data_IF_926372475980
#
_entry.id   IF_926372475980
#
_cell.length_a   1.000
_cell.length_b   1.000
_cell.length_c   1.000
_cell.angle_alpha   90.00
_cell.angle_beta   90.00
_cell.angle_gamma   90.00
#
_symmetry.space_group_name_H-M   'P 1'
#
loop_
_entity.id
_entity.type
_entity.pdbx_description
1 polymer ?
#
# COMPACT_ATOMS: atom_id res chain seq x y z
N UNK A 1 -12.86 -49.63 2.79
CA UNK A 1 -12.09 -49.06 1.63
C UNK A 1 -11.06 -47.69 1.81
N UNK A 2 -9.71 -47.93 2.35
CA UNK A 2 -9.10 -47.13 2.36
C UNK A 2 -8.51 -46.08 1.32
N UNK A 3 -9.93 -44.63 1.68
CA UNK A 3 -9.39 -43.83 0.33
C UNK A 3 -8.20 -42.80 0.83
N UNK A 4 -7.63 -42.77 -0.14
CA UNK A 4 -6.30 -42.23 -0.53
C UNK A 4 -6.23 -40.72 -0.69
N UNK A 5 -6.42 -39.47 0.12
CA UNK A 5 -6.44 -38.29 -0.38
C UNK A 5 -5.41 -37.60 -0.97
N UNK A 6 -5.52 -36.66 -2.15
CA UNK A 6 -4.75 -35.82 -2.93
C UNK A 6 -4.47 -34.40 -1.82
N UNK A 7 -3.45 -34.10 -1.38
CA UNK A 7 -3.09 -32.98 -0.19
C UNK A 7 -3.51 -31.74 -1.24
N UNK A 8 -3.17 -31.89 -2.20
CA UNK A 8 -3.40 -30.86 -3.22
C UNK A 8 -4.60 -30.37 -3.39
N UNK A 9 -5.31 -30.58 -4.38
CA UNK A 9 -6.79 -30.43 -4.36
C UNK A 9 -7.49 -31.30 -3.42
N UNK A 10 -7.50 -32.19 -2.56
CA UNK A 10 -8.28 -32.96 -1.94
C UNK A 10 -9.18 -33.93 -2.25
N UNK A 11 -8.96 -34.22 -3.79
CA UNK A 11 -9.50 -35.55 -4.21
C UNK A 11 -9.01 -37.03 -3.77
N UNK A 12 -9.77 -37.91 -3.32
CA UNK A 12 -9.71 -38.91 -3.29
C UNK A 12 -9.67 -40.22 -4.35
N UNK A 13 -8.92 -40.66 -3.86
CA UNK A 13 -7.97 -42.07 -4.83
C UNK A 13 -8.82 -43.33 -4.08
N UNK A 14 -8.81 -44.10 -4.82
CA UNK A 14 -8.90 -45.67 -4.54
C UNK A 14 -7.77 -46.94 -4.23
N UNK A 15 -6.58 -45.67 -5.13
CA UNK A 15 -5.28 -46.50 -4.93
C UNK A 15 -4.41 -45.10 -5.16
N UNK A 16 -2.77 -45.41 -4.63
CA UNK A 16 -1.56 -45.07 -4.58
C UNK A 16 -1.28 -45.02 -6.51
N UNK A 17 -1.29 -45.40 -7.31
CA UNK A 17 -0.98 -45.41 -8.25
C UNK A 17 -1.44 -44.39 -9.31
N UNK A 18 -3.28 -44.45 -9.08
CA UNK A 18 -4.05 -43.69 -9.10
C UNK A 18 -3.91 -41.59 -8.83
N UNK A 19 -3.43 -41.62 -7.65
CA UNK A 19 -2.94 -40.96 -6.57
C UNK A 19 -1.42 -39.82 -7.18
N UNK A 20 -0.74 -40.95 -7.49
CA UNK A 20 0.57 -40.64 -7.78
C UNK A 20 1.10 -40.04 -9.46
N UNK A 21 -0.04 -40.19 -9.91
CA UNK A 21 -0.39 -39.92 -11.90
C UNK A 21 -1.32 -38.72 -11.61
N UNK A 22 -2.36 -38.25 -11.09
CA UNK A 22 -2.98 -36.97 -10.54
C UNK A 22 -2.21 -36.17 -9.65
N UNK A 23 -1.40 -36.39 -8.81
CA UNK A 23 -0.76 -35.35 -8.32
C UNK A 23 0.49 -34.74 -9.08
N UNK A 24 0.77 -34.78 -10.38
CA UNK A 24 1.64 -34.83 -11.55
C UNK A 24 0.92 -33.73 -11.92
N UNK A 25 -0.27 -33.91 -12.57
CA UNK A 25 -1.56 -33.31 -12.91
C UNK A 25 -2.00 -31.94 -12.32
N UNK A 26 -2.14 -32.05 -10.92
CA UNK A 26 -2.40 -31.44 -9.88
C UNK A 26 -1.47 -30.26 -9.75
N UNK A 27 -0.29 -30.61 -9.62
CA UNK A 27 0.99 -29.67 -9.53
C UNK A 27 0.64 -29.19 -10.63
N UNK A 28 0.83 -29.48 -11.95
CA UNK A 28 1.35 -28.69 -13.28
C UNK A 28 -0.78 -27.86 -13.06
N UNK A 29 -1.36 -28.06 -12.76
CA UNK A 29 -2.79 -27.12 -12.85
C UNK A 29 -2.59 -25.72 -12.48
N UNK A 30 -2.01 -26.29 -10.70
CA UNK A 30 -1.58 -25.15 -9.75
C UNK A 30 -0.33 -24.13 -10.19
N UNK A 31 0.65 -25.04 -10.97
CA UNK A 31 1.54 -24.23 -11.36
C UNK A 31 1.11 -23.31 -12.56
N UNK A 32 0.25 -23.35 -13.35
CA UNK A 32 -0.23 -22.86 -14.35
C UNK A 32 -0.96 -21.60 -13.96
N UNK A 33 -1.82 -21.46 -12.47
CA UNK A 33 -2.13 -20.52 -12.22
C UNK A 33 -0.94 -19.13 -11.96
N UNK A 34 -0.04 -19.27 -12.31
CA UNK A 34 1.36 -18.32 -11.96
C UNK A 34 1.46 -17.95 -10.47
N UNK A 35 2.47 -17.36 -10.31
CA UNK A 35 3.30 -16.88 -9.07
C UNK A 35 2.71 -16.11 -8.35
N UNK A 36 2.40 -15.94 -7.24
CA UNK A 36 1.76 -15.07 -6.22
C UNK A 36 1.89 -13.78 -6.41
N UNK A 37 2.85 -13.00 -7.12
CA UNK A 37 3.11 -11.85 -7.28
C UNK A 37 2.23 -11.12 -8.57
N UNK A 38 2.11 -12.17 -9.11
CA UNK A 38 0.90 -11.97 -9.87
C UNK A 38 -0.68 -12.03 -9.99
N UNK A 39 -0.72 -13.17 -9.55
CA UNK A 39 -2.32 -13.68 -8.95
C UNK A 39 -2.57 -14.08 -7.81
N UNK A 40 -3.45 -13.65 -6.87
CA UNK A 40 -3.99 -13.77 -5.92
C UNK A 40 -4.14 -15.77 -5.75
N UNK A 41 -3.30 -15.76 -4.78
CA UNK A 41 -3.21 -17.67 -4.24
C UNK A 41 -3.76 -17.77 -3.17
N UNK A 42 -4.97 -18.85 -2.40
CA UNK A 42 -4.96 -19.34 -1.57
C UNK A 42 -4.34 -19.98 -1.34
N UNK A 43 -4.05 -20.38 0.20
CA UNK A 43 -2.86 -20.62 1.11
C UNK A 43 -2.76 -22.08 0.76
N UNK A 44 -3.59 -22.85 0.59
CA UNK A 44 -3.18 -24.16 0.45
C UNK A 44 -2.74 -24.19 -1.15
N UNK A 45 -2.83 -23.26 -2.26
CA UNK A 45 -2.40 -23.03 -3.26
C UNK A 45 -0.80 -22.29 -3.53
N UNK A 46 -0.59 -21.61 -2.53
CA UNK A 46 1.12 -21.28 -2.18
C UNK A 46 1.48 -22.53 -1.39
N UNK A 47 1.31 -23.08 -0.71
CA UNK A 47 1.58 -24.42 -0.03
C UNK A 47 2.29 -25.29 -1.15
N UNK A 48 1.39 -25.68 -2.19
CA UNK A 48 1.75 -26.36 -2.74
C UNK A 48 2.56 -25.96 -3.80
N UNK A 49 2.61 -24.79 -4.37
CA UNK A 49 3.91 -23.84 -5.39
C UNK A 49 5.33 -23.94 -4.47
N UNK A 50 5.09 -23.96 -3.54
CA UNK A 50 6.42 -23.71 -2.09
C UNK A 50 6.93 -25.57 -2.25
N UNK A 51 6.18 -26.27 -2.96
CA UNK A 51 6.75 -27.72 -3.02
C UNK A 51 6.90 -28.20 -4.57
N UNK A 52 6.70 -27.29 -5.37
CA UNK A 52 7.47 -27.53 -6.79
C UNK A 52 8.81 -26.77 -7.00
N UNK A 53 9.37 -27.65 -7.13
CA UNK A 53 11.67 -27.42 -7.27
C UNK A 53 10.99 -26.11 -8.89
N UNK A 54 12.31 -25.00 -8.90
CA UNK A 54 11.90 -24.49 -9.89
C UNK A 54 10.54 -23.30 -9.73
N UNK A 55 9.96 -23.52 -8.68
CA UNK A 55 8.90 -22.30 -8.80
C UNK A 55 9.39 -21.03 -8.43
N UNK A 56 8.99 -19.90 -7.77
CA UNK A 56 9.37 -18.53 -7.37
C UNK A 56 9.08 -19.05 -5.99
N UNK A 57 7.82 -19.85 -5.17
CA UNK A 57 7.30 -19.94 -4.00
C UNK A 57 8.48 -20.73 -2.95
N UNK A 58 8.77 -21.92 -4.22
CA UNK A 58 9.82 -22.60 -3.42
C UNK A 58 11.48 -22.03 -3.33
N UNK A 59 11.45 -21.26 -4.84
CA UNK A 59 12.94 -19.93 -4.72
C UNK A 59 12.94 -19.46 -3.52
N UNK A 60 11.97 -18.58 -3.05
CA UNK A 60 11.92 -17.57 -1.72
C UNK A 60 12.55 -18.38 -0.55
N UNK A 61 12.10 -19.95 -0.37
CA UNK A 61 11.87 -20.60 1.09
C UNK A 61 13.67 -21.19 1.07
N UNK A 62 14.31 -21.06 -0.15
CA UNK A 62 15.63 -21.81 -0.22
C UNK A 62 16.62 -20.64 0.08
N UNK A 63 17.84 -21.02 0.54
CA UNK A 63 19.29 -19.95 1.50
C UNK A 63 19.46 -19.69 -0.01
N UNK A 64 19.87 -18.08 0.24
CA UNK A 64 20.61 -17.43 -0.92
C UNK A 64 21.94 -16.94 -0.96
N UNK A 65 22.53 -17.99 0.08
CA UNK A 65 24.06 -17.78 0.51
C UNK A 65 24.89 -17.83 -0.77
N UNK A 66 24.84 -18.77 -1.80
CA UNK A 66 25.93 -18.81 -2.62
C UNK A 66 25.96 -17.69 -3.96
N UNK A 67 24.83 -16.59 -3.56
CA UNK A 67 24.87 -15.31 -4.58
C UNK A 67 25.60 -14.20 -4.25
N UNK A 68 27.09 -14.13 -4.96
CA UNK A 68 27.59 -13.03 -4.51
C UNK A 68 27.23 -11.55 -4.39
N UNK A 69 27.93 -10.77 -3.73
CA UNK A 69 27.54 -9.68 -2.73
C UNK A 69 26.77 -8.53 -4.06
N UNK A 70 28.21 -8.69 -5.23
CA UNK A 70 28.01 -8.15 -6.14
C UNK A 70 26.62 -8.15 -6.92
N UNK A 71 26.21 -9.34 -7.25
CA UNK A 71 25.17 -9.46 -7.92
C UNK A 71 24.25 -9.09 -7.35
N UNK A 72 23.88 -9.55 -6.17
CA UNK A 72 22.83 -9.02 -5.00
C UNK A 72 23.17 -7.70 -4.91
N UNK A 73 23.87 -6.51 -5.15
CA UNK A 73 23.60 -5.32 -5.87
C UNK A 73 22.79 -4.90 -7.09
N UNK A 74 23.63 -5.41 -8.36
CA UNK A 74 23.49 -5.75 -9.48
C UNK A 74 21.46 -5.65 -9.35
N UNK A 75 21.46 -7.03 -9.06
CA UNK A 75 19.97 -7.14 -8.89
C UNK A 75 18.90 -6.43 -8.44
N UNK A 76 19.14 -5.59 -7.19
CA UNK A 76 18.33 -4.25 -6.37
C UNK A 76 18.50 -3.13 -7.46
N UNK A 77 19.40 -2.94 -8.17
CA UNK A 77 19.60 -1.66 -8.98
C UNK A 77 18.29 -2.05 -10.22
N UNK A 78 17.66 -3.25 -10.96
CA UNK A 78 16.91 -3.46 -11.84
C UNK A 78 15.44 -3.10 -11.37
N UNK A 79 14.57 -2.81 -11.76
CA UNK A 79 13.11 -2.56 -11.74
C UNK A 79 12.10 -3.77 -11.17
N UNK A 80 11.39 -4.31 -10.25
CA UNK A 80 10.58 -5.27 -9.99
C UNK A 80 10.07 -5.83 -11.26
N UNK A 81 9.75 -5.30 -12.17
CA UNK A 81 9.23 -5.94 -13.61
C UNK A 81 10.07 -6.29 -14.08
N UNK A 82 11.66 -5.75 -14.14
CA UNK A 82 12.29 -6.50 -15.40
C UNK A 82 12.54 -7.67 -14.24
N UNK A 83 12.33 -8.16 -12.73
CA UNK A 83 12.69 -8.98 -12.26
C UNK A 83 11.46 -10.16 -12.30
N UNK A 84 10.39 -9.55 -12.35
CA UNK A 84 9.38 -10.42 -12.64
C UNK A 84 9.03 -11.01 -13.97
N UNK A 85 9.87 -10.25 -15.30
CA UNK A 85 9.49 -11.40 -16.27
C UNK A 85 10.77 -12.13 -16.45
N UNK A 86 11.92 -12.14 -15.57
CA UNK A 86 13.14 -12.96 -15.83
C UNK A 86 12.10 -13.65 -14.84
N UNK A 87 11.81 -14.39 -13.40
CA UNK A 87 11.28 -15.24 -12.69
C UNK A 87 10.53 -15.91 -13.51
N UNK A 88 9.48 -15.74 -14.30
CA UNK A 88 8.49 -15.92 -15.11
C UNK A 88 9.11 -16.93 -16.37
N UNK A 89 10.11 -16.42 -16.61
CA UNK A 89 11.02 -17.12 -17.67
C UNK A 89 11.66 -18.66 -17.00
N UNK A 90 12.18 -17.96 -16.18
CA UNK A 90 12.46 -18.89 -15.23
C UNK A 90 11.91 -20.61 -15.04
N UNK A 91 11.23 -20.18 -14.56
CA UNK A 91 10.13 -20.72 -13.48
C UNK A 91 9.37 -21.86 -15.16
N UNK A 92 9.19 -21.03 -15.92
CA UNK A 92 9.01 -22.05 -17.14
C UNK A 92 9.94 -22.50 -17.49
N UNK A 93 10.73 -22.41 -17.61
CA UNK A 93 11.76 -23.27 -18.19
C UNK A 93 12.46 -24.61 -16.63
N UNK A 94 12.42 -23.76 -15.59
CA UNK A 94 12.99 -25.02 -14.93
C UNK A 94 11.67 -26.27 -14.25
N UNK A 95 10.33 -25.42 -14.18
CA UNK A 95 9.44 -26.48 -14.26
C UNK A 95 9.15 -27.43 -15.97
N UNK A 96 9.30 -26.87 -16.60
CA UNK A 96 8.62 -27.60 -17.80
C UNK A 96 9.93 -28.89 -18.69
N UNK A 97 11.41 -28.40 -18.09
CA UNK A 97 12.20 -29.49 -17.84
C UNK A 97 12.42 -30.38 -17.29
N UNK A 98 12.73 -31.07 -18.18
CA UNK A 98 13.12 -32.30 -17.43
C UNK A 98 14.20 -32.96 -16.13
N UNK A 99 15.04 -31.95 -16.69
CA UNK A 99 16.54 -31.73 -15.80
C UNK A 99 16.99 -30.24 -15.80
N UNK A 100 16.60 -29.86 -14.11
CA UNK A 100 16.98 -28.13 -14.22
C UNK A 100 18.44 -28.29 -13.72
N UNK A 101 18.85 -27.04 -14.30
CA UNK A 101 20.46 -26.90 -14.00
C UNK A 101 20.56 -26.38 -13.03
N UNK A 102 21.37 -26.74 -11.79
CA UNK A 102 21.63 -26.27 -10.92
C UNK A 102 21.96 -24.74 -11.06
N UNK A 103 22.61 -23.83 -12.12
CA UNK A 103 22.69 -22.74 -12.47
C UNK A 103 21.63 -21.75 -12.61
N UNK A 104 20.51 -22.80 -13.35
CA UNK A 104 19.07 -21.88 -13.09
C UNK A 104 18.39 -21.34 -11.87
N UNK A 105 18.41 -23.06 -11.56
CA UNK A 105 18.03 -22.86 -9.81
C UNK A 105 19.13 -21.72 -9.18
N UNK A 106 20.36 -21.59 -8.98
CA UNK A 106 20.92 -20.26 -8.00
C UNK A 106 20.39 -19.37 -8.64
N UNK A 107 20.16 -19.21 -10.26
CA UNK A 107 19.60 -17.75 -10.74
C UNK A 107 18.12 -17.43 -10.30
N UNK A 108 17.18 -18.36 -9.77
CA UNK A 108 15.94 -18.01 -9.90
C UNK A 108 15.96 -17.90 -8.51
N UNK A 109 16.30 -18.61 -7.56
CA UNK A 109 16.60 -17.96 -6.15
C UNK A 109 17.53 -16.92 -6.11
N UNK A 110 18.10 -16.18 -6.60
CA UNK A 110 18.73 -14.54 -6.56
C UNK A 110 17.95 -13.47 -7.06
N UNK A 111 17.27 -13.99 -8.25
CA UNK A 111 16.22 -12.95 -8.73
C UNK A 111 15.04 -13.37 -7.61
N UNK A 112 14.32 -14.05 -7.34
CA UNK A 112 13.33 -14.49 -6.11
C UNK A 112 13.64 -13.39 -4.59
N UNK A 113 14.82 -13.72 -4.17
CA UNK A 113 14.90 -12.96 -3.51
C UNK A 113 15.35 -11.27 -3.44
N UNK A 114 15.66 -10.66 -4.53
CA UNK A 114 15.74 -9.24 -4.99
C UNK A 114 14.79 -8.76 -5.09
N UNK A 115 13.79 -9.76 -5.87
CA UNK A 115 12.62 -9.43 -5.89
C UNK A 115 11.83 -8.96 -4.35
N UNK A 116 11.92 -10.01 -3.79
CA UNK A 116 11.37 -10.10 -2.15
C UNK A 116 11.67 -8.41 -1.37
N UNK A 117 13.09 -8.57 -1.80
CA UNK A 117 13.82 -7.15 -0.94
C UNK A 117 12.92 -6.34 -1.67
N UNK A 118 12.97 -5.97 -2.84
CA UNK A 118 12.43 -4.20 -3.79
C UNK A 118 10.99 -4.52 -3.42
N UNK A 119 10.00 -5.31 -2.92
CA UNK A 119 8.79 -5.31 -2.80
C UNK A 119 8.31 -5.13 -1.33
N UNK A 120 9.74 -4.93 -0.58
CA UNK A 120 9.11 -5.09 0.72
C UNK A 120 9.88 -3.45 1.40
N UNK A 121 11.07 -2.70 0.03
CA UNK A 121 11.49 -1.67 0.46
C UNK A 121 10.36 -0.76 -0.29
N UNK A 122 10.00 -1.00 -1.59
CA UNK A 122 8.96 -0.26 -2.26
C UNK A 122 7.12 -0.46 -1.00
N UNK A 123 7.07 -0.91 -0.24
CA UNK A 123 6.19 -1.00 0.81
C UNK A 123 6.48 0.14 1.90
N UNK A 124 7.53 -0.67 2.17
CA UNK A 124 8.06 0.85 3.39
C UNK A 124 8.06 2.40 3.07
N UNK A 125 8.41 1.87 1.72
CA UNK A 125 8.58 3.59 1.14
C UNK A 125 7.39 3.99 1.63
N UNK A 126 6.05 3.13 1.01
CA UNK A 126 4.40 4.08 0.68
C UNK A 126 3.98 3.78 2.08
N UNK A 127 5.28 3.07 2.97
CA UNK A 127 4.53 3.40 4.49
C UNK A 127 4.51 4.68 5.08
N UNK A 128 5.65 5.23 4.75
CA UNK A 128 6.79 6.85 5.43
C UNK A 128 5.83 7.75 4.63
N UNK A 129 5.85 7.69 3.42
CA UNK A 129 4.65 8.36 2.38
C UNK A 129 3.37 8.69 3.22
N UNK A 130 2.33 7.63 3.22
CA UNK A 130 1.31 7.78 3.92
C UNK A 130 1.83 8.36 5.31
N UNK A 131 1.91 7.98 6.37
CA UNK A 131 3.08 8.80 7.23
C UNK A 131 3.09 10.05 7.69
N UNK A 132 4.08 10.14 6.35
CA UNK A 132 4.28 11.95 5.96
C UNK A 132 2.47 12.87 5.54
N UNK A 133 2.34 12.37 4.99
CA UNK A 133 1.07 12.51 4.38
C UNK A 133 -0.43 12.87 6.00
N UNK A 134 -0.17 12.04 6.73
CA UNK A 134 -0.71 11.58 7.97
C UNK A 134 -0.55 13.13 9.16
N UNK A 135 0.75 12.95 8.86
CA UNK A 135 1.45 14.59 9.67
C UNK A 135 0.96 15.32 9.37
N UNK A 136 1.00 15.78 7.93
CA UNK A 136 1.22 16.90 7.37
C UNK A 136 -0.72 17.37 7.72
N UNK A 137 -1.62 16.33 7.26
CA UNK A 137 -3.33 16.76 7.87
C UNK A 137 -3.40 16.79 9.52
N UNK A 138 -2.56 16.01 9.98
CA UNK A 138 -2.78 16.58 11.37
C UNK A 138 -2.23 18.30 11.94
N UNK A 139 -0.97 18.54 11.45
CA UNK A 139 -0.61 19.90 11.46
C UNK A 139 -1.58 20.95 10.76
N UNK A 140 -2.23 20.46 9.98
CA UNK A 140 -3.24 21.29 9.12
C UNK A 140 -4.36 21.73 10.06
N UNK A 141 -4.22 20.56 10.74
CA UNK A 141 -6.06 20.41 11.96
C UNK A 141 -5.51 21.68 13.12
N UNK A 142 -4.77 21.45 13.36
CA UNK A 142 -3.67 21.97 14.72
C UNK A 142 -3.97 23.53 14.62
N UNK A 143 -3.21 23.92 13.23
CA UNK A 143 -3.19 25.27 12.94
C UNK A 143 -4.40 25.82 12.95
N UNK A 144 -5.36 25.17 12.17
CA UNK A 144 -6.99 25.48 11.96
C UNK A 144 -7.58 25.75 13.32
N UNK A 145 -7.75 24.74 14.14
CA UNK A 145 -8.43 24.92 15.53
C UNK A 145 -7.28 26.15 16.47
N UNK A 146 -6.18 26.48 16.34
CA UNK A 146 -5.39 27.34 16.60
C UNK A 146 -5.96 28.98 16.72
N UNK A 147 -6.39 28.99 15.66
CA UNK A 147 -6.62 30.40 14.76
C UNK A 147 -8.04 30.42 14.56
N UNK A 148 -9.03 29.24 14.80
CA UNK A 148 -10.72 29.64 15.24
C UNK A 148 -10.33 29.91 16.81
N UNK A 149 -9.53 29.49 17.67
CA UNK A 149 -9.53 30.06 18.80
C UNK A 149 -9.36 31.62 18.96
N UNK A 150 -7.76 31.77 18.56
CA UNK A 150 -7.16 32.98 18.42
C UNK A 150 -8.13 34.36 17.58
N UNK A 151 -9.26 33.93 17.05
CA UNK A 151 -10.18 34.78 16.09
C UNK A 151 -11.64 34.45 17.59
N UNK A 152 -11.94 33.44 17.97
CA UNK A 152 -12.58 33.78 19.47
C UNK A 152 -12.16 34.52 20.12
N UNK A 153 -11.22 34.37 20.90
CA UNK A 153 -10.38 35.14 21.79
C UNK A 153 -10.55 36.80 21.57
N UNK A 154 -10.01 37.10 20.04
CA UNK A 154 -10.13 38.07 19.40
C UNK A 154 -11.52 39.40 19.77
N UNK A 155 -12.71 38.19 19.34
CA UNK A 155 -14.04 38.73 19.60
C UNK A 155 -14.37 38.54 20.84
N UNK A 156 -13.66 38.35 21.70
CA UNK A 156 -14.04 38.09 22.93
C UNK A 156 -13.88 39.63 24.01
N UNK A 157 -12.93 39.70 23.27
CA UNK A 157 -11.87 41.22 23.82
C UNK A 157 -12.47 42.60 23.11
N UNK A 158 -13.70 42.12 21.86
CA UNK A 158 -14.19 43.10 21.25
C UNK A 158 -15.95 43.04 21.73
N UNK A 159 -16.38 42.61 22.73
CA UNK A 159 -17.68 42.44 23.19
C UNK A 159 -17.14 43.74 23.64
N UNK A 160 -18.30 45.03 23.06
CA UNK A 160 -18.48 46.46 24.02
C UNK A 160 -18.81 46.18 25.36
N UNK A 161 -18.30 46.13 26.75
CA UNK A 161 -18.83 46.35 27.87
C UNK A 161 -20.43 46.92 27.46
N UNK A 162 -21.28 46.08 28.22
CA UNK A 162 -22.90 46.21 28.16
C UNK A 162 -23.19 47.51 28.92
N UNK A 163 -22.16 48.13 30.14
CA UNK A 163 -22.32 48.49 30.98
C UNK A 163 -21.69 50.07 30.63
N UNK A 164 -21.47 50.13 29.06
CA UNK A 164 -20.85 51.79 28.88
C UNK A 164 -21.68 51.98 27.68
N UNK A 165 -22.17 51.25 27.36
CA UNK A 165 -23.35 51.28 25.84
C UNK A 165 -24.49 52.42 26.18
N UNK A 166 -24.54 52.49 27.18
CA UNK A 166 -26.06 53.44 27.43
C UNK A 166 -25.51 55.04 27.60
N UNK A 167 -24.18 55.28 27.70
CA UNK A 167 -24.10 56.43 28.04
C UNK A 167 -23.62 57.24 27.08
N UNK A 168 -23.62 57.03 25.49
CA UNK A 168 -22.87 57.34 24.05
C UNK A 168 -23.96 57.88 23.13
N UNK A 169 -25.07 58.14 23.74
CA UNK A 169 -26.06 58.38 22.17
C UNK A 169 -26.96 59.31 23.16
N UNK A 170 -26.43 60.43 23.59
CA UNK A 170 -27.11 61.87 24.27
C UNK A 170 -26.30 63.09 24.70
N UNK A 171 -25.45 63.15 23.33
CA UNK A 171 -24.88 64.52 23.62
C UNK A 171 -25.79 65.51 22.98
N UNK A 172 -26.62 66.46 23.67
CA UNK A 172 -27.24 67.01 23.00
C UNK A 172 -26.66 68.38 22.98
N UNK A 173 -25.88 68.55 22.18
CA UNK A 173 -25.89 70.34 21.56
C UNK A 173 -27.53 71.14 21.47
N UNK A 174 -27.70 71.89 22.03
CA UNK A 174 -28.60 72.90 22.48
C UNK A 174 -29.93 72.47 21.56
N UNK A 175 -31.34 72.60 22.21
CA UNK A 175 -32.22 72.59 21.41
C UNK A 175 -32.25 72.93 20.05
N UNK A 176 -32.00 72.22 18.62
CA UNK A 176 -32.68 72.66 17.19
C UNK A 176 -31.97 72.02 16.46
N UNK A 177 -30.60 71.22 16.41
CA UNK A 177 -29.66 70.94 15.16
C UNK A 177 -29.58 69.03 15.26
N UNK A 178 -29.95 68.35 14.32
CA UNK A 178 -29.86 66.70 13.91
C UNK A 178 -28.72 66.78 12.78
N UNK A 179 -27.61 66.40 13.95
CA UNK A 179 -26.22 66.56 13.16
C UNK A 179 -26.11 64.93 12.45
N UNK A 180 -26.73 64.71 10.74
CA UNK A 180 -26.78 63.63 10.61
C UNK A 180 -25.11 63.45 10.06
N UNK A 181 -24.46 62.21 10.65
CA UNK A 181 -23.55 61.83 10.30
C UNK A 181 -23.48 60.55 9.09
N UNK A 182 -23.83 61.44 8.05
CA UNK A 182 -23.52 60.53 6.84
C UNK A 182 -22.48 59.72 6.65
N UNK A 183 -22.69 58.33 7.15
CA UNK A 183 -21.76 56.98 6.81
C UNK A 183 -22.85 56.01 5.97
N UNK A 184 -21.75 56.01 4.46
CA UNK A 184 -22.63 55.68 3.40
C UNK A 184 -22.82 54.16 3.91
N UNK A 185 -23.46 53.56 3.22
CA UNK A 185 -24.24 51.48 3.20
C UNK A 185 -22.84 51.60 2.56
N UNK A 186 -22.01 50.46 2.45
CA UNK A 186 -21.31 49.49 1.66
C UNK A 186 -22.30 48.89 0.38
N UNK A 187 -22.39 49.05 -0.51
CA UNK A 187 -23.00 48.66 -2.12
C UNK A 187 -22.94 46.81 -2.06
N UNK A 188 -24.35 46.49 -1.83
CA UNK A 188 -23.80 44.71 -2.21
C UNK A 188 -24.07 44.75 -3.82
N UNK A 189 -22.83 44.44 -4.28
CA UNK A 189 -22.58 44.15 -5.58
C UNK A 189 -23.99 43.28 -6.05
N UNK A 190 -24.20 44.01 -7.00
CA UNK A 190 -25.58 43.07 -8.03
C UNK A 190 -25.08 42.31 -8.66
N UNK A 191 -25.26 41.23 -8.70
CA UNK A 191 -24.52 39.99 -9.88
C UNK A 191 -25.80 40.09 -10.84
N UNK A 192 -24.57 40.13 -12.04
CA UNK A 192 -25.63 40.37 -13.47
C UNK A 192 -24.24 39.32 -14.19
#
# INVERSE_FOLDING_TARGET
MNKINCQDCGCYFDSALLLTAHQHVCSRTIFKKGPSFKTKLSKKQLKIRRMIIGSFEWAQVQPNKDTPKRLKKLLLDKTIAVLEKEIVRLEFQLVFKNSPSETDLKRLIAFSHAHNSLSCRNKMLGVIDKTAKINNKLIKKVKEKARKKAVREMHAKLKPDIERTNDLMDVYFKSGERAVSSGGLPSLGKRK
#
